data_IF_874733541768
#
_entry.id   IF_874733541768
#
_cell.length_a   1.000
_cell.length_b   1.000
_cell.length_c   1.000
_cell.angle_alpha   90.00
_cell.angle_beta   90.00
_cell.angle_gamma   90.00
#
_symmetry.space_group_name_H-M   'P 1'
#
loop_
_entity.id
_entity.type
_entity.pdbx_description
1 polymer ?
#
# COMPACT_ATOMS: atom_id res chain seq x y z
N UNK A 1 -18.89 -29.89 -13.32
CA UNK A 1 -17.25 -29.02 -13.80
C UNK A 1 -17.97 -28.12 -12.26
N UNK A 2 -16.82 -28.62 -11.27
CA UNK A 2 -17.33 -27.80 -9.84
C UNK A 2 -16.92 -26.24 -10.18
N UNK A 3 -17.92 -25.52 -9.67
CA UNK A 3 -17.81 -24.12 -9.56
C UNK A 3 -16.76 -23.36 -9.16
N UNK A 4 -15.65 -22.60 -9.73
CA UNK A 4 -14.73 -21.96 -9.59
C UNK A 4 -15.34 -21.03 -8.50
N UNK A 5 -14.51 -21.24 -6.87
CA UNK A 5 -14.61 -20.05 -6.15
C UNK A 5 -14.64 -18.58 -6.56
N UNK A 6 -15.44 -18.25 -5.99
CA UNK A 6 -15.91 -16.98 -6.35
C UNK A 6 -15.32 -15.53 -5.82
N UNK A 7 -14.39 -14.77 -6.01
CA UNK A 7 -14.42 -13.71 -5.10
C UNK A 7 -16.20 -13.12 -4.96
N UNK A 8 -16.32 -12.70 -3.95
CA UNK A 8 -17.47 -11.67 -3.69
C UNK A 8 -16.88 -10.04 -3.77
N UNK A 9 -17.91 -9.27 -4.84
CA UNK A 9 -17.28 -8.14 -4.47
C UNK A 9 -18.46 -7.02 -4.21
N UNK A 10 -18.22 -6.13 -3.10
CA UNK A 10 -19.18 -5.22 -2.70
C UNK A 10 -18.18 -3.19 -3.14
N UNK A 11 -19.14 -2.75 -4.07
CA UNK A 11 -18.84 -1.68 -4.56
C UNK A 11 -19.02 -0.76 -4.20
N UNK A 12 -18.54 0.71 -4.56
CA UNK A 12 -19.16 2.13 -3.60
C UNK A 12 -19.33 2.14 -2.68
N UNK A 13 -18.68 1.13 -1.52
CA UNK A 13 -18.72 0.78 -0.05
C UNK A 13 -17.96 2.76 0.49
N UNK A 14 -19.27 3.10 1.58
CA UNK A 14 -18.74 4.85 2.11
C UNK A 14 -17.78 4.51 3.04
N UNK A 15 -16.56 4.73 2.97
CA UNK A 15 -15.75 4.78 4.30
C UNK A 15 -15.50 5.75 4.94
N UNK A 16 -16.00 7.29 4.41
CA UNK A 16 -16.11 8.26 5.45
C UNK A 16 -16.29 9.47 4.54
N UNK A 17 -15.40 10.58 4.98
CA UNK A 17 -16.35 12.20 4.01
C UNK A 17 -14.67 12.62 4.26
N UNK A 18 -14.39 13.75 2.86
CA UNK A 18 -13.30 13.91 3.66
C UNK A 18 -13.38 15.76 2.92
N UNK A 19 -12.87 16.64 3.38
CA UNK A 19 -13.21 18.28 2.93
C UNK A 19 -14.64 18.30 2.28
N UNK A 20 -15.92 17.89 2.79
CA UNK A 20 -17.28 17.41 2.19
C UNK A 20 -17.35 16.82 1.62
N UNK A 21 -16.39 15.95 0.77
CA UNK A 21 -16.48 14.67 -0.48
C UNK A 21 -16.67 13.23 0.17
N UNK A 22 -17.07 12.83 -0.56
CA UNK A 22 -17.82 11.03 0.17
C UNK A 22 -16.44 10.40 -0.31
N UNK A 23 -16.09 9.48 0.67
CA UNK A 23 -15.04 8.67 0.29
C UNK A 23 -15.66 7.28 0.14
N UNK A 24 -14.96 6.86 -1.33
CA UNK A 24 -15.54 5.17 -1.26
C UNK A 24 -13.90 4.25 -1.69
N UNK A 25 -15.00 2.96 -0.83
CA UNK A 25 -14.02 1.89 -1.47
C UNK A 25 -14.61 0.74 -2.04
N UNK A 26 -13.71 -0.29 -2.75
CA UNK A 26 -14.56 -1.25 -3.35
C UNK A 26 -13.96 -2.81 -2.83
N UNK A 27 -14.71 -3.27 -1.94
CA UNK A 27 -14.22 -4.40 -1.09
C UNK A 27 -14.43 -5.83 -2.02
N UNK A 28 -13.11 -6.61 -1.62
CA UNK A 28 -12.99 -7.83 -2.35
C UNK A 28 -13.30 -9.15 -1.06
N UNK A 29 -13.70 -9.89 -1.02
CA UNK A 29 -14.04 -10.83 -0.08
C UNK A 29 -13.31 -12.29 -0.55
N UNK A 30 -13.10 -12.76 0.20
CA UNK A 30 -12.36 -14.89 0.03
C UNK A 30 -13.67 -15.53 -0.25
N UNK A 31 -13.84 -16.14 -1.43
CA UNK A 31 -14.74 -17.37 -1.62
C UNK A 31 -14.74 -18.21 -0.34
N UNK A 32 -13.83 -18.09 0.72
CA UNK A 32 -13.59 -19.46 1.96
C UNK A 32 -12.97 -18.53 3.14
N UNK A 33 -13.91 -17.50 2.97
CA UNK A 33 -13.39 -16.09 3.96
C UNK A 33 -13.70 -17.19 5.52
N UNK A 34 -12.23 -17.14 6.22
CA UNK A 34 -12.73 -17.57 7.51
C UNK A 34 -12.93 -16.64 8.85
N UNK A 35 -13.27 -16.32 9.73
CA UNK A 35 -13.02 -15.53 10.88
C UNK A 35 -11.78 -15.23 11.04
N UNK A 36 -11.67 -13.85 11.18
CA UNK A 36 -10.35 -13.14 11.34
C UNK A 36 -9.28 -13.30 10.18
N UNK A 37 -9.94 -13.59 9.39
CA UNK A 37 -8.97 -13.06 7.87
C UNK A 37 -7.90 -12.25 7.72
N UNK A 38 -6.87 -11.79 6.92
CA UNK A 38 -5.82 -10.79 6.90
C UNK A 38 -6.81 -9.94 6.13
N UNK A 39 -7.04 -8.28 6.84
CA UNK A 39 -7.03 -7.44 6.17
C UNK A 39 -6.00 -7.00 5.16
N UNK A 40 -6.04 -6.30 3.69
CA UNK A 40 -4.99 -5.61 3.24
C UNK A 40 -5.87 -4.79 2.27
N UNK A 41 -5.26 -3.26 2.72
CA UNK A 41 -6.02 -1.71 1.88
C UNK A 41 -5.10 -2.11 0.66
N UNK A 42 -5.75 -1.70 -0.02
CA UNK A 42 -4.76 -1.33 -2.05
C UNK A 42 -5.40 0.01 -2.18
N UNK A 43 -3.98 0.97 -2.62
CA UNK A 43 -4.44 1.77 -2.66
C UNK A 43 -3.86 2.11 -4.24
N UNK A 44 -4.59 3.33 -5.38
CA UNK A 44 -4.06 3.17 -6.69
C UNK A 44 -2.83 4.14 -7.02
N UNK A 45 -2.51 4.02 -7.78
CA UNK A 45 -1.32 5.16 -8.67
C UNK A 45 -1.86 6.49 -9.77
N UNK A 46 -1.54 6.89 -9.73
CA UNK A 46 -2.03 8.24 -10.94
C UNK A 46 -1.04 9.42 -10.41
N UNK A 47 -0.07 9.43 -9.74
CA UNK A 47 0.71 10.35 -9.71
C UNK A 47 -0.11 11.88 -8.44
N UNK A 48 -1.23 11.05 -7.96
CA UNK A 48 -1.78 12.26 -7.27
C UNK A 48 -2.53 12.74 -7.78
N UNK A 49 -2.68 12.53 -8.82
CA UNK A 49 -3.70 13.41 -9.96
C UNK A 49 -5.01 13.34 -10.85
N UNK A 50 -4.70 11.80 -10.82
CA UNK A 50 -5.88 10.85 -11.40
C UNK A 50 -5.73 9.37 -10.88
N UNK A 51 -6.69 9.14 -11.26
CA UNK A 51 -6.63 7.28 -10.86
C UNK A 51 -8.42 7.32 -10.20
N UNK A 52 -8.35 5.86 -9.51
CA UNK A 52 -9.36 5.71 -8.96
C UNK A 52 -9.25 3.88 -8.69
N UNK A 53 -10.56 3.48 -7.33
CA UNK A 53 -10.32 2.69 -6.58
C UNK A 53 -10.41 1.22 -7.50
N UNK A 54 -11.13 1.55 -8.97
CA UNK A 54 -10.81 0.44 -9.85
C UNK A 54 -9.91 -0.13 -10.62
N UNK A 55 -8.61 0.85 -10.43
CA UNK A 55 -7.29 0.28 -11.10
C UNK A 55 -7.04 -0.77 -9.85
N UNK A 56 -7.00 -1.02 -9.21
CA UNK A 56 -6.45 -2.27 -8.23
C UNK A 56 -7.74 -3.77 -8.33
N UNK A 57 -8.47 -3.37 -9.04
CA UNK A 57 -9.68 -4.59 -8.76
C UNK A 57 -8.21 -5.71 -9.32
N UNK A 58 -8.16 -5.65 -10.32
CA UNK A 58 -7.45 -7.64 -10.51
C UNK A 58 -6.10 -7.62 -9.19
N UNK A 59 -5.57 -6.38 -8.44
CA UNK A 59 -4.76 -6.73 -7.20
C UNK A 59 -5.91 -7.42 -6.56
N UNK A 60 -7.01 -6.90 -6.10
CA UNK A 60 -8.33 -7.36 -5.03
C UNK A 60 -9.01 -8.55 -5.07
N UNK A 61 -9.37 -9.06 -6.40
CA UNK A 61 -9.29 -10.21 -6.86
C UNK A 61 -8.38 -11.22 -6.43
N UNK A 62 -7.27 -11.21 -7.21
CA UNK A 62 -5.96 -11.98 -6.83
C UNK A 62 -5.92 -12.06 -5.29
N UNK A 63 -5.41 -11.30 -4.77
CA UNK A 63 -5.10 -11.21 -3.20
C UNK A 63 -6.30 -12.06 -2.81
N UNK A 64 -7.92 -11.94 -2.88
CA UNK A 64 -8.63 -12.24 -1.91
C UNK A 64 -8.40 -13.50 -2.06
N UNK A 65 -8.33 -14.43 -3.67
CA UNK A 65 -8.27 -15.39 -3.63
C UNK A 65 -7.06 -16.36 -2.99
N UNK A 66 -6.32 -15.52 -2.26
CA UNK A 66 -5.22 -15.73 -1.20
C UNK A 66 -5.60 -15.65 -0.18
N UNK A 67 -6.96 -15.36 0.42
CA UNK A 67 -7.17 -15.33 1.31
C UNK A 67 -7.60 -14.02 2.17
N UNK A 68 -7.06 -13.22 1.65
CA UNK A 68 -7.02 -11.84 2.16
C UNK A 68 -8.73 -10.94 2.03
N UNK A 69 -9.01 -10.83 2.84
CA UNK A 69 -10.03 -9.34 2.86
C UNK A 69 -9.55 -8.26 2.28
N UNK A 70 -9.65 -7.74 0.42
CA UNK A 70 -9.41 -6.59 0.37
C UNK A 70 -9.73 -5.13 0.48
N UNK A 71 -9.27 -4.23 0.84
CA UNK A 71 -10.58 -3.18 0.54
C UNK A 71 -9.43 -2.11 -0.61
N UNK A 72 -10.43 -1.67 -1.67
CA UNK A 72 -9.33 -0.72 -2.51
C UNK A 72 -10.00 0.90 -2.78
N UNK A 73 -9.67 1.45 -2.00
CA UNK A 73 -9.79 2.37 -1.22
C UNK A 73 -9.54 3.83 -2.92
N UNK A 74 -10.61 4.78 -2.94
CA UNK A 74 -10.33 6.34 -3.62
C UNK A 74 -9.55 6.81 -2.27
N UNK A 75 -8.82 7.91 -3.06
CA UNK A 75 -8.26 9.11 -2.33
C UNK A 75 -8.67 10.46 -2.94
N UNK A 76 -8.37 11.03 -2.32
CA UNK A 76 -9.01 12.80 -3.06
C UNK A 76 -7.84 13.32 -3.80
N UNK A 77 -7.89 14.38 -5.10
CA UNK A 77 -6.66 14.09 -5.79
C UNK A 77 -6.15 15.46 -5.59
N UNK A 78 -5.29 16.15 -6.02
CA UNK A 78 -4.67 17.22 -6.09
C UNK A 78 -4.97 17.53 -7.50
N UNK A 79 -5.41 19.12 -8.08
CA UNK A 79 -5.10 20.25 -7.13
C UNK A 79 -7.00 20.59 -6.39
N UNK A 80 -7.33 19.46 -6.75
CA UNK A 80 -9.05 19.87 -6.24
C UNK A 80 -9.30 19.76 -4.66
N UNK A 81 -7.83 19.00 -3.86
CA UNK A 81 -7.68 18.64 -2.72
C UNK A 81 -6.63 18.96 -2.62
N UNK A 82 -5.95 19.84 -2.09
CA UNK A 82 -4.67 20.29 -1.59
C UNK A 82 -4.11 18.73 -0.71
N UNK A 83 -2.17 18.62 -0.87
CA UNK A 83 -2.25 18.05 0.52
C UNK A 83 -2.33 18.53 1.77
N UNK A 84 -2.27 18.14 2.41
CA UNK A 84 -2.19 16.46 2.88
C UNK A 84 -3.31 15.88 3.06
N UNK A 85 -4.36 16.12 1.97
CA UNK A 85 -5.57 15.46 1.94
C UNK A 85 -5.96 13.71 1.57
N UNK A 86 -5.01 13.69 0.85
CA UNK A 86 -4.74 12.49 0.50
C UNK A 86 -4.17 11.45 1.16
N UNK A 87 -3.01 11.65 2.10
CA UNK A 87 -3.25 11.04 3.32
C UNK A 87 -3.61 10.61 4.23
N UNK A 88 -4.82 11.75 4.78
CA UNK A 88 -6.28 11.57 5.70
C UNK A 88 -6.88 10.76 5.41
N UNK A 89 -6.98 10.63 3.72
CA UNK A 89 -7.79 9.57 3.30
C UNK A 89 -7.72 8.42 3.19
N UNK A 90 -6.12 7.92 2.74
CA UNK A 90 -5.67 6.41 3.00
C UNK A 90 -5.85 6.25 4.52
N UNK A 91 -5.73 7.26 5.59
CA UNK A 91 -5.77 6.47 7.03
C UNK A 91 -6.97 6.71 7.24
N UNK A 92 -8.04 7.32 6.54
CA UNK A 92 -9.58 7.62 6.85
C UNK A 92 -10.05 5.70 6.87
N UNK A 93 -9.18 5.12 5.76
CA UNK A 93 -9.88 3.52 4.90
C UNK A 93 -8.94 2.60 5.64
N UNK A 94 -7.71 2.23 6.23
CA UNK A 94 -7.19 2.00 7.49
C UNK A 94 -8.12 2.02 8.65
N UNK A 95 -8.78 2.93 9.15
CA UNK A 95 -9.65 2.89 10.27
C UNK A 95 -10.95 2.30 9.84
N UNK A 96 -10.95 2.89 9.13
CA UNK A 96 -12.80 1.80 8.26
C UNK A 96 -12.08 0.62 8.58
N UNK A 97 -11.53 -0.17 7.96
CA UNK A 97 -11.23 -1.42 8.09
C UNK A 97 -10.81 -1.97 9.39
N UNK A 98 -10.41 -1.24 10.32
CA UNK A 98 -10.46 -1.79 11.61
C UNK A 98 -11.28 -1.28 12.80
N UNK A 99 -12.34 -1.02 12.57
CA UNK A 99 -13.54 -0.25 13.10
C UNK A 99 -14.52 -0.78 12.46
N UNK A 100 -14.53 -1.84 11.48
CA UNK A 100 -15.18 -2.61 10.66
C UNK A 100 -15.19 -3.72 10.86
N UNK A 101 -13.83 -4.36 11.15
CA UNK A 101 -12.91 -5.71 11.06
C UNK A 101 -14.31 -6.98 11.62
N UNK A 102 -15.09 -6.60 12.61
CA UNK A 102 -15.75 -7.60 12.97
C UNK A 102 -17.00 -8.02 11.56
N UNK A 103 -17.30 -6.92 11.15
CA UNK A 103 -18.48 -7.45 10.24
C UNK A 103 -17.89 -7.12 8.61
N UNK A 104 -16.41 -7.18 8.27
CA UNK A 104 -15.76 -7.43 7.55
C UNK A 104 -14.96 -8.83 7.09
N UNK A 105 -15.10 -9.43 8.32
CA UNK A 105 -14.39 -10.61 9.14
C UNK A 105 -12.90 -10.90 9.29
N UNK A 106 -12.62 -8.96 9.44
CA UNK A 106 -11.27 -9.32 9.27
C UNK A 106 -10.85 -9.70 10.62
N UNK A 107 -9.41 -9.80 10.74
CA UNK A 107 -8.43 -9.70 12.36
C UNK A 107 -8.06 -8.35 12.12
N UNK A 108 -7.76 -7.48 13.04
CA UNK A 108 -7.57 -6.35 13.08
C UNK A 108 -6.00 -5.88 13.36
N UNK A 109 -5.32 -6.94 13.82
CA UNK A 109 -4.13 -7.08 14.41
C UNK A 109 -3.52 -7.79 13.00
N UNK A 110 -4.04 -7.91 11.74
CA UNK A 110 -3.62 -8.32 10.32
C UNK A 110 -4.23 -7.65 9.59
N UNK A 111 -4.52 -6.40 9.68
CA UNK A 111 -4.11 -5.49 8.79
C UNK A 111 -2.72 -5.00 8.40
N UNK A 112 -2.45 -5.00 6.82
CA UNK A 112 -1.74 -4.69 5.51
C UNK A 112 -2.40 -3.66 4.63
N UNK A 113 -1.03 -3.18 4.02
CA UNK A 113 -1.55 -1.80 3.09
C UNK A 113 -0.39 -2.12 1.96
N UNK A 114 -1.20 -2.19 1.07
CA UNK A 114 -0.33 -2.19 -0.44
C UNK A 114 -0.81 -1.13 -1.37
N UNK A 115 0.21 -0.63 -2.60
CA UNK A 115 -0.22 0.29 -3.26
C UNK A 115 1.42 0.46 -4.38
N UNK A 116 0.67 0.92 -5.32
CA UNK A 116 1.25 1.63 -6.56
C UNK A 116 1.45 2.88 -7.08
N UNK A 117 2.63 3.14 -7.39
CA UNK A 117 3.22 4.52 -7.84
C UNK A 117 2.53 5.85 -6.40
N UNK A 118 2.20 6.54 -6.63
CA UNK A 118 1.57 7.20 -6.01
C UNK A 118 0.68 6.61 -4.64
N UNK A 119 -0.13 5.88 -5.14
CA UNK A 119 -0.50 4.93 -3.72
C UNK A 119 0.49 4.01 -2.99
N UNK A 120 1.40 3.69 -3.95
CA UNK A 120 2.61 3.21 -2.98
C UNK A 120 3.79 3.97 -2.13
N UNK A 121 3.73 5.53 -2.48
CA UNK A 121 4.10 6.59 -1.44
C UNK A 121 3.01 6.75 0.07
N UNK A 122 1.56 6.81 -0.24
CA UNK A 122 0.64 7.12 0.84
C UNK A 122 0.98 6.05 1.67
N UNK A 123 0.70 4.39 1.15
CA UNK A 123 0.93 3.56 2.12
C UNK A 123 2.10 3.54 2.64
N UNK A 124 3.19 3.66 2.22
CA UNK A 124 4.71 3.76 3.23
C UNK A 124 4.48 4.95 3.77
N UNK A 125 4.04 6.31 3.43
CA UNK A 125 4.10 7.30 4.55
C UNK A 125 3.10 6.84 5.68
N UNK A 126 2.19 6.65 5.74
CA UNK A 126 0.79 6.03 6.39
C UNK A 126 1.34 5.39 7.33
N UNK A 127 2.37 4.06 6.93
CA UNK A 127 3.15 3.11 7.74
C UNK A 127 3.70 3.76 8.57
N UNK A 128 4.62 4.71 8.33
CA UNK A 128 5.70 5.66 9.34
C UNK A 128 5.10 6.64 10.05
N UNK A 129 3.82 7.21 9.67
CA UNK A 129 2.95 8.39 10.65
C UNK A 129 2.22 7.95 11.06
N UNK A 130 2.05 6.95 11.58
CA UNK A 130 0.84 6.67 12.73
C UNK A 130 0.82 7.74 13.66
N UNK A 131 1.51 7.89 14.03
CA UNK A 131 1.23 9.20 15.41
C UNK A 131 1.09 10.65 15.05
N UNK A 132 1.42 10.92 13.54
CA UNK A 132 1.22 12.05 13.22
C UNK A 132 0.07 12.72 13.13
N UNK A 133 -0.14 13.14 13.95
CA UNK A 133 -1.81 14.28 14.32
C UNK A 133 -1.86 14.60 12.40
N UNK A 134 -1.03 15.54 12.28
CA UNK A 134 -1.24 16.22 11.20
C UNK A 134 -1.84 15.26 9.68
N UNK A 135 -1.49 14.22 9.74
CA UNK A 135 -1.58 12.85 8.74
C UNK A 135 -2.97 12.06 9.18
N UNK A 136 -3.99 11.88 10.38
CA UNK A 136 -4.70 10.94 10.78
C UNK A 136 -6.01 11.94 9.77
N UNK A 137 -6.58 13.41 10.11
CA UNK A 137 -7.16 13.50 9.48
C UNK A 137 -8.40 13.42 10.36
N UNK A 138 -9.67 13.47 9.94
CA UNK A 138 -11.18 13.73 10.55
C UNK A 138 -12.53 12.57 9.70
N UNK A 139 -11.10 12.17 8.45
CA UNK A 139 -12.27 11.49 7.72
C UNK A 139 -13.07 10.47 7.63
N UNK A 140 -13.22 9.62 8.94
CA UNK A 140 -14.27 8.81 9.46
C UNK A 140 -12.97 8.09 10.83
N UNK A 141 -14.21 6.95 11.57
CA UNK A 141 -13.60 6.60 12.97
C UNK A 141 -12.47 7.94 13.61
N UNK A 142 -12.71 8.61 13.98
CA UNK A 142 -11.48 9.51 14.69
C UNK A 142 -11.43 8.73 16.14
N UNK A 143 -9.60 8.79 16.45
CA UNK A 143 -9.50 7.90 17.61
C UNK A 143 -9.17 6.32 17.33
N UNK A 144 -9.36 5.50 16.05
CA UNK A 144 -9.53 4.43 15.53
C UNK A 144 -7.71 4.78 15.19
N UNK A 145 -6.78 3.62 15.49
CA UNK A 145 -5.28 3.21 14.97
C UNK A 145 -5.16 2.86 13.40
N UNK A 146 -4.92 3.88 12.86
CA UNK A 146 -4.34 3.87 11.29
C UNK A 146 -2.78 2.46 10.85
N UNK A 147 -2.78 2.30 11.97
CA UNK A 147 -1.21 1.46 11.89
C UNK A 147 -1.45 0.08 10.95
N UNK A 148 -0.61 -0.54 10.71
CA UNK A 148 -0.48 -1.74 9.67
C UNK A 148 0.15 -2.51 10.22
N UNK A 149 0.49 -3.93 10.10
CA UNK A 149 1.44 -4.77 10.50
C UNK A 149 2.80 -5.21 9.32
N UNK A 150 2.03 -4.78 8.68
CA UNK A 150 3.18 -4.55 7.11
C UNK A 150 2.73 -4.15 6.01
N UNK A 151 3.45 -3.86 5.12
CA UNK A 151 3.26 -2.40 3.74
C UNK A 151 4.33 -3.30 2.70
N UNK A 152 3.25 -2.84 1.46
CA UNK A 152 3.88 -3.14 0.00
C UNK A 152 4.35 -2.09 -0.91
N UNK A 153 5.54 -1.46 -1.21
CA UNK A 153 4.96 -0.42 -1.92
C UNK A 153 5.76 -0.96 -3.62
N UNK A 154 4.59 -0.61 -4.68
CA UNK A 154 4.82 -0.73 -5.82
C UNK A 154 5.65 0.46 -6.38
N UNK A 155 6.84 0.23 -7.14
CA UNK A 155 7.45 1.45 -7.90
C UNK A 155 7.16 2.86 -7.38
N UNK A 156 7.78 3.19 -5.92
CA UNK A 156 7.06 3.85 -4.69
C UNK A 156 8.00 4.82 -5.04
N UNK A 157 7.69 6.17 -5.23
CA UNK A 157 8.16 7.21 -4.60
C UNK A 157 8.63 7.73 -3.07
N UNK A 158 9.68 7.93 -2.82
CA UNK A 158 9.66 7.58 -1.20
C UNK A 158 10.74 8.80 -0.71
N UNK A 159 10.84 9.98 -1.74
CA UNK A 159 11.57 11.13 -1.11
C UNK A 159 11.17 12.09 -2.54
N UNK A 160 10.63 12.98 -1.98
CA UNK A 160 9.87 13.99 -2.62
C UNK A 160 11.36 15.28 -2.94
N UNK A 161 11.61 15.68 -3.52
CA UNK A 161 12.70 17.11 -3.92
C UNK A 161 11.92 18.30 -4.50
N UNK A 162 12.35 19.35 -3.25
CA UNK A 162 12.05 20.47 -4.31
C UNK A 162 12.53 20.91 -5.49
N UNK A 163 12.14 22.37 -5.85
CA UNK A 163 12.75 22.57 -7.30
C UNK A 163 13.91 22.64 -7.25
N UNK A 164 14.94 22.22 -8.49
CA UNK A 164 15.83 22.50 -8.25
C UNK A 164 17.23 21.66 -7.62
N UNK A 165 16.47 20.91 -6.40
CA UNK A 165 17.84 19.95 -5.89
C UNK A 165 17.36 18.58 -6.47
N UNK A 166 18.36 18.67 -6.62
CA UNK A 166 19.07 16.67 -7.34
C UNK A 166 19.26 15.95 -5.76
N UNK A 167 17.98 15.00 -5.46
CA UNK A 167 18.27 14.39 -4.34
C UNK A 167 18.12 12.34 -5.48
N UNK A 168 19.28 12.11 -4.92
CA UNK A 168 19.34 10.18 -5.49
C UNK A 168 17.66 9.65 -5.11
N UNK A 169 17.27 9.38 -6.23
CA UNK A 169 16.07 8.23 -6.06
C UNK A 169 14.63 9.41 -5.89
N UNK A 170 14.58 10.60 -5.88
CA UNK A 170 13.51 11.53 -5.62
C UNK A 170 12.77 11.97 -7.17
N UNK A 171 11.60 12.08 -6.49
CA UNK A 171 10.81 12.54 -7.56
C UNK A 171 10.63 14.42 -7.28
N UNK A 172 9.97 15.08 -8.31
CA UNK A 172 9.33 16.10 -7.75
C UNK A 172 8.46 16.62 -6.97
N UNK A 173 8.84 17.49 -5.93
CA UNK A 173 8.00 17.70 -4.86
C UNK A 173 6.33 18.36 -5.40
N UNK A 174 6.38 19.34 -6.83
CA UNK A 174 5.75 19.84 -7.37
C UNK A 174 4.40 19.13 -7.75
N UNK A 175 4.88 17.62 -7.91
CA UNK A 175 3.50 16.65 -8.04
C UNK A 175 2.62 16.61 -7.58
N UNK A 176 3.17 16.51 -6.01
CA UNK A 176 1.62 16.35 -4.81
C UNK A 176 1.97 17.82 -4.54
N UNK A 177 2.78 18.71 -3.90
CA UNK A 177 2.52 19.85 -2.98
C UNK A 177 2.27 21.61 -3.81
N UNK A 178 1.68 21.74 -3.56
CA UNK A 178 1.56 22.98 -3.87
C UNK A 178 2.74 24.37 -3.87
N UNK A 179 3.39 24.37 -2.84
CA UNK A 179 4.65 24.83 -2.59
C UNK A 179 5.59 23.88 -3.30
N UNK A 180 6.17 23.79 -3.77
CA UNK A 180 7.23 23.12 -4.90
C UNK A 180 8.60 23.60 -4.22
N UNK A 181 9.23 24.61 -3.89
CA UNK A 181 10.18 25.17 -3.14
C UNK A 181 10.38 25.14 -1.88
N UNK A 182 8.77 24.41 -0.94
CA UNK A 182 9.04 24.01 0.55
C UNK A 182 9.75 22.88 0.62
N UNK A 183 11.33 22.70 0.86
CA UNK A 183 11.67 21.88 1.57
C UNK A 183 11.31 21.27 2.74
N UNK A 184 10.32 22.20 3.99
CA UNK A 184 10.38 20.93 4.90
C UNK A 184 9.15 20.53 4.84
N UNK A 185 7.55 20.81 4.08
CA UNK A 185 6.52 19.94 3.37
C UNK A 185 6.68 18.83 2.16
N UNK A 186 8.16 18.99 1.71
CA UNK A 186 8.92 17.75 0.69
C UNK A 186 9.52 16.74 1.80
N UNK A 187 10.13 17.53 2.96
CA UNK A 187 10.70 16.11 3.65
C UNK A 187 9.66 15.64 3.98
N UNK A 188 8.61 16.16 5.12
CA UNK A 188 7.26 15.82 5.43
C UNK A 188 6.64 15.12 4.78
N UNK A 189 6.59 15.04 3.56
CA UNK A 189 5.75 14.37 2.98
C UNK A 189 6.64 12.54 2.24
N UNK A 190 7.98 13.33 2.42
CA UNK A 190 8.91 11.52 2.11
C UNK A 190 8.79 10.56 2.95
N UNK A 191 8.33 9.51 2.56
CA UNK A 191 8.27 8.19 3.40
C UNK A 191 9.91 7.89 3.98
N UNK A 192 10.76 8.09 3.77
CA UNK A 192 12.06 7.36 3.65
C UNK A 192 12.42 8.35 4.52
N UNK A 193 11.86 9.64 5.43
CA UNK A 193 12.51 10.47 6.22
C UNK A 193 11.68 10.00 7.36
N UNK A 194 10.61 9.39 7.64
CA UNK A 194 9.40 8.32 8.77
C UNK A 194 10.12 7.50 9.22
N UNK A 195 11.20 6.84 8.40
CA UNK A 195 11.95 5.26 8.61
C UNK A 195 12.40 5.41 10.24
N UNK A 196 11.91 4.43 11.01
CA UNK A 196 12.45 4.33 12.50
C UNK A 196 12.29 3.06 12.94
N UNK A 197 12.60 2.14 13.82
CA UNK A 197 12.84 0.83 14.41
C UNK A 197 11.07 0.15 14.37
N UNK A 198 10.10 1.29 15.14
CA UNK A 198 8.92 0.75 14.86
C UNK A 198 8.58 0.66 13.54
N UNK A 199 9.16 1.15 12.43
CA UNK A 199 8.51 0.86 10.71
C UNK A 199 7.86 -0.48 10.81
N UNK A 200 7.03 -0.97 9.85
CA UNK A 200 6.56 -2.47 9.78
C UNK A 200 7.23 -2.90 9.13
N UNK A 201 7.54 -4.37 8.66
CA UNK A 201 8.04 -4.80 7.38
C UNK A 201 7.32 -4.84 6.62
N UNK A 202 8.38 -4.63 5.86
CA UNK A 202 8.33 -4.18 3.99
C UNK A 202 8.62 -4.63 3.06
N UNK A 203 7.92 -4.92 1.97
CA UNK A 203 7.97 -5.34 0.61
C UNK A 203 8.45 -4.27 -0.66
N UNK A 204 9.04 -4.09 -1.22
CA UNK A 204 9.19 -3.01 -2.57
C UNK A 204 9.96 -3.78 -3.60
N UNK A 205 9.05 -3.25 -4.59
CA UNK A 205 8.55 -4.03 -5.83
C UNK A 205 9.32 -3.38 -6.91
N UNK A 206 10.15 -3.14 -7.31
CA UNK A 206 10.38 -2.47 -8.69
C UNK A 206 11.00 -2.58 -10.12
N UNK A 207 11.05 -2.10 -10.98
CA UNK A 207 11.17 -2.42 -12.56
C UNK A 207 12.64 -1.49 -12.80
N UNK A 208 13.67 -2.02 -13.10
CA UNK A 208 15.24 -1.42 -13.37
C UNK A 208 14.97 -0.25 -14.63
N UNK A 209 13.92 -0.22 -15.57
CA UNK A 209 13.89 0.12 -16.90
C UNK A 209 12.92 1.38 -16.65
N UNK A 210 12.27 1.35 -15.12
CA UNK A 210 11.55 2.87 -15.00
C UNK A 210 11.96 4.13 -14.81
N UNK A 211 11.95 5.17 -16.02
CA UNK A 211 11.89 6.42 -15.95
C UNK A 211 10.68 7.26 -15.62
N UNK A 212 10.24 7.16 -14.45
CA UNK A 212 9.09 7.78 -13.78
C UNK A 212 9.25 7.98 -12.42
N UNK A 213 9.67 7.03 -11.98
CA UNK A 213 10.06 6.56 -10.12
C UNK A 213 11.76 6.09 -10.51
N UNK A 214 12.41 6.82 -10.22
CA UNK A 214 13.79 6.16 -10.57
C UNK A 214 14.00 4.61 -9.43
N UNK A 215 14.32 3.81 -9.69
CA UNK A 215 14.71 2.44 -8.93
C UNK A 215 15.48 2.90 -8.22
N UNK A 216 16.31 3.68 -8.10
CA UNK A 216 16.81 4.16 -6.94
C UNK A 216 16.38 4.52 -5.34
N UNK A 217 14.81 4.94 -6.23
CA UNK A 217 13.85 5.47 -4.83
C UNK A 217 13.92 4.41 -4.01
N UNK A 218 13.38 2.67 -4.42
CA UNK A 218 13.18 1.88 -3.66
C UNK A 218 13.95 1.53 -2.75
N UNK A 219 15.74 1.43 -3.59
CA UNK A 219 16.94 1.14 -3.31
C UNK A 219 17.34 1.89 -1.41
N UNK A 220 16.83 2.97 -2.04
CA UNK A 220 17.33 4.19 -1.08
C UNK A 220 16.03 3.98 0.12
N UNK A 221 14.94 3.37 0.10
CA UNK A 221 13.78 2.71 1.22
C UNK A 221 14.52 1.87 1.50
N UNK A 222 15.24 0.62 0.73
CA UNK A 222 15.32 -0.48 1.57
C UNK A 222 17.11 -0.30 2.45
N UNK A 223 17.75 0.57 1.89
CA UNK A 223 18.93 1.19 2.53
C UNK A 223 18.61 1.36 3.77
N UNK A 224 17.54 2.32 4.10
CA UNK A 224 17.12 3.30 5.53
C UNK A 224 16.32 1.98 6.19
N UNK A 225 15.59 0.94 5.49
CA UNK A 225 15.24 0.10 7.02
C UNK A 225 15.91 -0.73 7.15
N UNK A 226 16.81 -1.26 6.62
CA UNK A 226 18.37 -2.23 6.85
C UNK A 226 18.47 -1.30 7.90
N UNK A 227 19.56 0.04 7.43
CA UNK A 227 19.71 0.49 8.66
C UNK A 227 18.69 0.75 10.46
N UNK A 228 17.77 0.88 10.12
CA UNK A 228 16.78 1.04 11.07
C UNK A 228 16.16 -0.75 11.31
N UNK A 229 16.74 -1.74 11.14
CA UNK A 229 16.69 -3.03 11.65
C UNK A 229 15.74 -3.52 11.20
N UNK A 230 14.48 -2.89 10.57
CA UNK A 230 13.36 -3.35 9.84
C UNK A 230 13.16 -4.44 8.63
N UNK A 231 12.66 -5.25 9.22
CA UNK A 231 12.69 -6.87 8.11
C UNK A 231 11.71 -5.98 6.62
N UNK A 232 13.03 -6.01 5.95
CA UNK A 232 12.69 -5.48 4.07
C UNK A 232 13.03 -6.51 3.35
N UNK A 233 12.00 -6.67 2.16
CA UNK A 233 12.73 -7.51 0.93
C UNK A 233 12.24 -6.19 0.33
N UNK A 234 13.49 -6.45 -1.03
CA UNK A 234 13.22 -5.84 -2.62
C UNK A 234 13.54 -6.93 -3.22
N UNK A 235 12.53 -6.66 -4.20
CA UNK A 235 12.64 -7.24 -5.71
C UNK A 235 12.87 -6.21 -6.78
N UNK A 236 14.06 -6.33 -7.39
CA UNK A 236 14.18 -5.55 -9.03
C UNK A 236 13.83 -6.32 -10.09
N UNK A 237 12.97 -6.15 -11.11
CA UNK A 237 12.45 -6.82 -11.96
C UNK A 237 12.96 -6.09 -13.22
N UNK A 238 14.27 -6.81 -13.83
CA UNK A 238 15.11 -6.55 -14.97
C UNK A 238 14.12 -6.11 -16.14
N UNK A 239 14.61 -4.88 -16.80
CA UNK A 239 14.22 -3.94 -17.76
C UNK A 239 12.31 -3.73 -17.45
N UNK A 240 11.99 -4.14 -16.63
CA UNK A 240 10.96 -3.24 -16.58
C UNK A 240 10.55 -1.86 -16.07
N UNK A 241 9.67 -1.14 -17.08
CA UNK A 241 9.44 0.15 -17.09
C UNK A 241 8.49 0.51 -15.47
N UNK A 242 7.97 1.30 -15.76
CA UNK A 242 7.23 1.95 -14.68
C UNK A 242 5.96 1.73 -14.87
N UNK A 243 4.72 1.05 -13.93
CA UNK A 243 3.02 0.44 -14.10
C UNK A 243 3.74 -0.81 -14.98
N UNK A 244 4.88 -1.91 -14.72
CA UNK A 244 4.81 -2.81 -15.34
C UNK A 244 3.88 -3.94 -14.90
N UNK A 245 3.12 -4.03 -13.81
CA UNK A 245 2.05 -4.76 -13.06
C UNK A 245 0.78 -5.10 -13.84
N UNK A 246 0.99 -4.18 -14.89
CA UNK A 246 -0.31 -4.30 -15.70
C UNK A 246 -0.26 -5.61 -16.63
N UNK A 247 0.91 -6.11 -17.19
CA UNK A 247 1.11 -6.94 -17.57
C UNK A 247 0.72 -8.33 -17.07
N UNK A 248 0.02 -9.56 -17.60
CA UNK A 248 -0.10 -10.58 -16.73
C UNK A 248 0.73 -11.19 -16.03
N UNK A 249 1.96 -11.59 -16.70
CA UNK A 249 2.87 -12.70 -15.97
C UNK A 249 3.35 -11.39 -14.71
N UNK A 250 3.65 -10.28 -14.84
CA UNK A 250 4.17 -9.38 -13.59
C UNK A 250 3.03 -9.04 -12.71
N UNK A 251 2.13 -9.08 -13.08
CA UNK A 251 0.73 -8.89 -12.14
C UNK A 251 0.66 -10.09 -11.42
N UNK A 252 1.08 -11.82 -11.84
CA UNK A 252 0.67 -12.57 -11.48
C UNK A 252 1.93 -12.61 -10.29
N UNK A 253 3.15 -12.07 -11.02
CA UNK A 253 4.47 -12.20 -10.06
C UNK A 253 4.85 -11.69 -8.73
N UNK A 254 3.78 -10.20 -8.80
CA UNK A 254 3.95 -9.63 -7.84
C UNK A 254 2.84 -9.62 -6.86
N UNK A 255 1.57 -10.59 -7.51
CA UNK A 255 0.62 -10.98 -6.44
C UNK A 255 1.39 -12.04 -5.64
N UNK A 256 2.54 -13.23 -6.30
CA UNK A 256 2.89 -13.92 -5.24
C UNK A 256 3.63 -13.53 -4.56
N UNK A 257 4.40 -12.41 -4.86
CA UNK A 257 5.70 -12.20 -3.69
C UNK A 257 4.71 -11.45 -2.77
N UNK A 258 4.07 -10.11 -2.89
CA UNK A 258 3.04 -10.11 -1.78
C UNK A 258 2.40 -11.11 -0.94
N UNK A 259 1.35 -12.13 -1.55
CA UNK A 259 1.34 -13.03 -0.71
C UNK A 259 2.28 -13.79 0.19
N UNK A 260 3.63 -14.24 -0.49
CA UNK A 260 4.58 -14.81 0.21
C UNK A 260 4.95 -14.16 1.45
N UNK A 261 4.91 -12.45 1.12
CA UNK A 261 5.72 -11.92 2.06
C UNK A 261 4.86 -11.42 3.12
N UNK A 262 3.46 -11.03 2.83
CA UNK A 262 2.30 -11.01 3.81
C UNK A 262 2.05 -12.15 4.78
N UNK A 263 1.74 -12.99 4.32
CA UNK A 263 1.71 -14.49 4.73
C UNK A 263 2.58 -14.71 6.00
N UNK A 264 3.60 -14.61 5.80
CA UNK A 264 5.00 -14.85 6.35
C UNK A 264 4.67 -13.55 7.75
N UNK A 265 4.61 -12.48 7.45
CA UNK A 265 4.37 -11.06 8.61
C UNK A 265 3.50 -11.04 9.81
N UNK A 266 2.12 -11.67 8.76
CA UNK A 266 0.77 -11.64 9.05
C UNK A 266 0.83 -12.71 10.06
N UNK A 267 1.83 -13.74 10.53
CA UNK A 267 1.42 -14.67 11.16
C UNK A 267 0.71 -16.01 10.62
N UNK A 268 0.61 -15.84 9.16
CA UNK A 268 -0.38 -17.07 8.37
C UNK A 268 0.61 -18.30 7.78
N UNK A 269 0.70 -19.27 8.61
CA UNK A 269 1.19 -20.53 7.89
C UNK A 269 0.90 -20.48 6.37
N UNK A 270 2.14 -20.38 5.03
CA UNK A 270 1.64 -20.34 3.82
C UNK A 270 1.52 -21.64 3.69
N UNK A 271 -0.36 -21.89 2.57
CA UNK A 271 -0.30 -23.63 2.42
C UNK A 271 0.57 -23.46 1.47
N UNK A 272 1.79 -24.70 1.30
CA UNK A 272 2.70 -24.73 0.72
C UNK A 272 2.84 -26.37 1.43
N UNK A 273 2.34 -26.63 0.71
CA UNK A 273 2.56 -28.55 0.77
C UNK A 273 3.80 -28.76 0.26
N UNK A 274 4.61 -28.46 2.00
CA UNK A 274 6.48 -29.21 1.49
C UNK A 274 6.09 -30.32 0.67
N UNK A 275 6.86 -30.62 -0.32
CA UNK A 275 6.92 -31.75 -0.52
C UNK A 275 7.57 -33.19 -0.14
N UNK A 276 7.41 -34.17 0.05
CA UNK A 276 8.21 -35.51 0.91
C UNK A 276 9.42 -35.02 1.33
N UNK A 277 9.95 -34.87 0.73
CA UNK A 277 11.66 -34.55 0.69
C UNK A 277 11.77 -33.39 1.64
N UNK A 278 11.20 -32.29 1.70
CA UNK A 278 11.56 -31.39 2.78
C UNK A 278 11.03 -31.37 3.89
N UNK A 279 10.01 -32.35 4.20
CA UNK A 279 9.76 -32.27 5.73
C UNK A 279 10.52 -32.62 6.39
N UNK A 280 12.23 -34.04 5.40
CA UNK A 280 12.38 -34.88 6.60
C UNK A 280 13.95 -34.23 7.05
N UNK A 281 14.08 -32.36 6.21
CA UNK A 281 15.30 -31.70 6.52
C UNK A 281 14.90 -30.46 7.50
N UNK A 282 13.81 -30.96 7.86
CA UNK A 282 13.58 -29.73 9.51
C UNK A 282 13.33 -30.50 10.84
#
# INVERSE_FOLDING_TARGET
>A
MADKPQVTIREGVVFGRGGGETLACDIYIPPDQVPSSPGLLLVHGGGWRRGERAQMRMFGIQLALQGFVCVSSSYRLVPAAPWPAQIRDVNAALRFMRAQASELGIDPAKLASAGASAGAHLVLLAAGTVDRAEFQGDGGHPGVSSAVAATVGIFAPTVLAPRGQKVSGAVPASALLEDKDDEASARLASPRTHVSAGYPPTLLLHGTADRVVPPSASMRMYEALVDAKVPVELHMVAEQPHGYTVQRDFHRLSCTLITLFLKRYLGLRPKVDMPSWAQSMT
#
